data_IF_357350995780
#
_entry.id   IF_357350995780
#
_cell.length_a   1.000
_cell.length_b   1.000
_cell.length_c   1.000
_cell.angle_alpha   90.00
_cell.angle_beta   90.00
_cell.angle_gamma   90.00
#
_symmetry.space_group_name_H-M   'P 1'
#
loop_
_entity.id
_entity.type
_entity.pdbx_description
1 polymer ?
#
# COMPACT_ATOMS: atom_id res chain seq x y z
N UNK A 1 -25.98 -3.78 4.09
CA UNK A 1 -24.55 -4.74 3.85
C UNK A 1 -25.06 -5.69 3.39
N UNK A 2 -26.38 -6.20 3.99
CA UNK A 2 -27.19 -7.29 3.70
C UNK A 2 -27.39 -7.30 2.19
N UNK A 3 -28.60 -6.30 2.13
CA UNK A 3 -29.70 -6.17 1.26
C UNK A 3 -28.99 -5.93 -0.14
N UNK A 4 -27.32 -5.68 -0.13
CA UNK A 4 -26.92 -5.19 -1.14
C UNK A 4 -26.35 -6.34 -2.13
N UNK A 5 -25.45 -7.53 -0.97
CA UNK A 5 -25.13 -8.71 -0.80
C UNK A 5 -26.01 -9.62 -1.92
N UNK A 6 -27.08 -9.12 -0.92
CA UNK A 6 -28.68 -10.09 -1.24
C UNK A 6 -29.08 -9.94 -3.00
N UNK A 7 -28.88 -8.76 -3.55
CA UNK A 7 -29.38 -8.01 -4.87
C UNK A 7 -28.49 -8.51 -5.57
N UNK A 8 -26.82 -7.84 -5.03
CA UNK A 8 -26.05 -8.87 -6.44
C UNK A 8 -26.13 -10.03 -6.76
N UNK A 9 -26.21 -11.08 -5.37
CA UNK A 9 -26.36 -12.48 -5.75
C UNK A 9 -27.59 -13.11 -6.92
N UNK A 10 -28.70 -12.37 -6.25
CA UNK A 10 -30.01 -12.82 -7.04
C UNK A 10 -29.92 -12.22 -8.39
N UNK A 11 -29.37 -10.99 -8.94
CA UNK A 11 -28.83 -10.48 -10.03
C UNK A 11 -27.79 -11.28 -10.82
N UNK A 12 -27.30 -11.69 -10.44
CA UNK A 12 -26.21 -12.38 -10.98
C UNK A 12 -26.88 -13.88 -11.33
N UNK A 13 -27.83 -14.58 -10.86
CA UNK A 13 -28.43 -15.69 -10.95
C UNK A 13 -29.36 -16.09 -11.56
N UNK A 14 -29.95 -14.30 -11.80
CA UNK A 14 -31.33 -13.82 -12.88
C UNK A 14 -30.13 -13.98 -14.75
N UNK A 15 -28.68 -13.38 -14.31
CA UNK A 15 -28.13 -13.30 -15.42
C UNK A 15 -27.79 -14.40 -16.27
N UNK A 16 -27.05 -15.25 -15.07
CA UNK A 16 -26.58 -16.66 -15.34
C UNK A 16 -27.58 -17.78 -15.84
N UNK A 17 -28.93 -17.43 -14.98
CA UNK A 17 -29.94 -18.96 -15.29
C UNK A 17 -29.65 -19.51 -14.16
N UNK A 18 -28.12 -19.66 -13.47
CA UNK A 18 -27.85 -20.77 -12.37
C UNK A 18 -27.95 -20.34 -11.12
N UNK A 19 -27.38 -20.96 -10.29
CA UNK A 19 -26.86 -20.85 -8.76
C UNK A 19 -25.74 -20.07 -9.02
N UNK A 20 -25.01 -19.08 -8.91
CA UNK A 20 -23.75 -18.68 -9.50
C UNK A 20 -23.53 -17.69 -8.40
N UNK A 21 -22.22 -17.98 -7.37
CA UNK A 21 -21.48 -17.33 -6.23
C UNK A 21 -20.42 -16.08 -6.70
N UNK A 22 -19.81 -16.70 -7.93
CA UNK A 22 -18.79 -15.73 -8.02
C UNK A 22 -19.13 -14.66 -9.27
N UNK A 23 -18.59 -13.30 -9.15
CA UNK A 23 -18.90 -12.31 -10.39
C UNK A 23 -17.17 -12.28 -11.10
N UNK A 24 -17.30 -13.26 -12.01
CA UNK A 24 -16.43 -13.14 -12.94
C UNK A 24 -16.27 -12.33 -14.28
N UNK A 25 -15.02 -11.72 -14.87
CA UNK A 25 -14.76 -10.39 -15.52
C UNK A 25 -15.85 -10.56 -16.33
N UNK A 26 -16.33 -10.86 -16.76
CA UNK A 26 -17.20 -11.37 -18.30
C UNK A 26 -19.05 -11.07 -17.64
N UNK A 27 -19.08 -11.03 -16.60
CA UNK A 27 -20.77 -10.81 -16.21
C UNK A 27 -20.69 -9.31 -15.24
N UNK A 28 -19.19 -8.91 -15.40
CA UNK A 28 -19.40 -7.58 -14.35
C UNK A 28 -19.95 -6.38 -15.33
N UNK A 29 -20.23 -6.21 -15.98
CA UNK A 29 -19.84 -5.35 -17.11
C UNK A 29 -21.97 -4.67 -17.22
N UNK A 30 -22.63 -6.05 -17.65
CA UNK A 30 -24.11 -6.89 -17.67
C UNK A 30 -24.38 -5.83 -16.40
N UNK A 31 -23.85 -7.10 -15.21
CA UNK A 31 -24.37 -6.79 -13.93
C UNK A 31 -24.17 -5.30 -13.23
N UNK A 32 -23.92 -4.04 -13.96
CA UNK A 32 -23.18 -2.91 -13.43
C UNK A 32 -24.28 -2.13 -14.04
N UNK A 33 -24.89 -2.56 -15.28
CA UNK A 33 -26.01 -1.81 -15.96
C UNK A 33 -27.44 -2.54 -15.80
N UNK A 34 -27.73 -3.57 -15.17
CA UNK A 34 -28.48 -4.04 -14.16
C UNK A 34 -28.83 -3.48 -13.20
N UNK A 35 -27.83 -3.76 -12.23
CA UNK A 35 -27.63 -2.78 -10.80
C UNK A 35 -27.96 -1.45 -11.01
N UNK A 36 -27.76 -0.50 -12.31
CA UNK A 36 -28.10 1.33 -12.23
C UNK A 36 -27.01 1.95 -11.99
N UNK A 37 -25.58 1.41 -12.11
CA UNK A 37 -24.73 2.11 -12.12
C UNK A 37 -24.43 2.69 -13.39
N UNK A 38 -23.96 3.76 -13.84
CA UNK A 38 -23.34 4.62 -14.76
C UNK A 38 -22.37 5.32 -14.70
N UNK A 39 -22.03 5.76 -15.52
CA UNK A 39 -20.42 6.20 -15.50
C UNK A 39 -20.61 7.73 -14.90
N UNK A 40 -19.21 7.92 -14.26
CA UNK A 40 -19.10 9.23 -13.30
C UNK A 40 -17.76 9.25 -13.16
N UNK A 41 -16.97 10.85 -13.63
CA UNK A 41 -16.16 11.31 -12.90
C UNK A 41 -15.29 10.76 -12.95
N UNK A 42 -14.68 9.82 -14.76
CA UNK A 42 -14.05 9.42 -14.75
C UNK A 42 -14.12 7.94 -14.70
N UNK A 43 -14.91 7.45 -14.02
CA UNK A 43 -15.00 5.72 -13.21
C UNK A 43 -15.94 5.32 -14.24
N UNK A 44 -15.52 4.09 -14.96
CA UNK A 44 -16.84 3.35 -15.62
C UNK A 44 -17.93 2.84 -14.63
N UNK A 45 -19.19 2.42 -15.25
CA UNK A 45 -20.21 1.72 -14.14
C UNK A 45 -19.75 0.65 -13.78
N UNK A 46 -19.35 -0.39 -14.60
CA UNK A 46 -18.30 -1.67 -13.82
C UNK A 46 -17.37 -0.87 -13.04
N UNK A 47 -16.32 -0.40 -12.64
CA UNK A 47 -15.44 -0.18 -11.89
C UNK A 47 -16.14 0.92 -10.52
N UNK A 48 -17.40 1.27 -10.81
CA UNK A 48 -18.37 1.82 -10.03
C UNK A 48 -18.59 0.65 -8.91
N UNK A 49 -19.68 -0.20 -9.74
CA UNK A 49 -20.17 -1.57 -9.12
C UNK A 49 -19.47 -2.11 -8.42
N UNK A 50 -18.08 -2.30 -8.94
CA UNK A 50 -17.14 -3.26 -7.97
C UNK A 50 -16.77 -2.66 -7.06
N UNK A 51 -16.23 -1.22 -6.86
CA UNK A 51 -15.76 -0.41 -5.55
C UNK A 51 -17.10 -0.68 -4.42
N UNK A 52 -18.25 -0.62 -5.10
CA UNK A 52 -19.42 -0.59 -4.04
C UNK A 52 -19.62 -2.02 -3.59
N UNK A 53 -19.54 -3.12 -4.31
CA UNK A 53 -19.30 -4.13 -3.77
C UNK A 53 -17.90 -4.33 -2.95
N UNK A 54 -16.80 -3.60 -3.21
CA UNK A 54 -15.55 -4.60 -2.44
C UNK A 54 -15.41 -3.59 -1.08
N UNK A 55 -16.16 -2.49 -1.32
CA UNK A 55 -16.41 -1.52 0.08
C UNK A 55 -17.26 -2.27 0.95
N UNK A 56 -18.43 -2.61 0.23
CA UNK A 56 -19.06 -4.07 1.14
C UNK A 56 -18.66 -5.26 1.96
N UNK A 57 -17.97 -5.45 0.86
CA UNK A 57 -17.15 -6.73 1.31
C UNK A 57 -16.40 -6.47 2.81
N UNK A 58 -15.33 -5.56 2.22
CA UNK A 58 -14.53 -5.10 3.40
C UNK A 58 -15.03 -5.11 4.81
N UNK A 59 -16.19 -3.82 4.75
CA UNK A 59 -16.78 -3.64 5.70
C UNK A 59 -17.01 -4.94 6.82
N UNK A 60 -17.80 -5.98 5.88
CA UNK A 60 -18.30 -6.98 6.35
C UNK A 60 -17.37 -7.78 6.97
N UNK A 61 -15.79 -8.05 6.20
CA UNK A 61 -14.98 -8.53 6.75
C UNK A 61 -14.41 -7.87 7.91
N UNK A 62 -14.13 -6.80 7.92
CA UNK A 62 -13.31 -5.94 9.08
C UNK A 62 -14.12 -6.40 10.53
N UNK A 63 -15.27 -6.51 10.61
CA UNK A 63 -16.46 -6.55 11.55
C UNK A 63 -16.12 -7.91 11.87
N UNK A 64 -16.41 -8.85 10.90
CA UNK A 64 -16.21 -10.33 11.07
C UNK A 64 -14.62 -10.75 11.79
N UNK A 65 -14.18 -10.00 11.68
CA UNK A 65 -12.17 -9.84 12.34
C UNK A 65 -12.43 -9.32 13.92
N UNK A 66 -12.76 -8.40 14.04
CA UNK A 66 -13.53 -8.07 15.40
C UNK A 66 -14.07 -8.65 16.19
N UNK A 67 -15.29 -9.25 15.22
CA UNK A 67 -16.22 -9.89 16.51
C UNK A 67 -15.49 -11.55 16.53
N UNK A 68 -14.45 -12.63 15.49
CA UNK A 68 -13.63 -13.29 15.83
C UNK A 68 -13.03 -13.42 17.05
N UNK A 69 -11.37 -12.26 16.91
CA UNK A 69 -11.21 -11.69 18.23
C UNK A 69 -11.58 -11.75 19.22
N UNK A 70 -12.62 -10.89 19.43
CA UNK A 70 -13.38 -10.69 20.62
C UNK A 70 -13.98 -12.09 21.11
N UNK A 71 -14.69 -13.15 20.45
CA UNK A 71 -14.77 -14.18 21.02
C UNK A 71 -13.56 -15.17 20.75
N UNK A 72 -12.53 -15.55 20.42
CA UNK A 72 -11.74 -15.51 20.87
C UNK A 72 -10.96 -15.41 21.91
N UNK A 73 -10.69 -13.95 22.35
CA UNK A 73 -10.36 -13.91 23.46
C UNK A 73 -11.44 -14.21 24.66
N UNK A 74 -12.50 -14.19 24.70
CA UNK A 74 -13.40 -14.58 25.66
C UNK A 74 -13.36 -16.15 25.87
N UNK A 75 -13.23 -16.89 25.02
CA UNK A 75 -12.80 -18.26 24.85
C UNK A 75 -11.27 -18.57 25.48
N UNK A 76 -10.39 -17.52 25.40
CA UNK A 76 -9.62 -18.17 25.88
C UNK A 76 -9.20 -18.86 27.12
N UNK A 77 -8.93 -19.74 27.50
CA UNK A 77 -9.68 -20.74 28.55
C UNK A 77 -8.56 -19.80 29.57
N UNK A 78 -8.96 -19.75 30.90
CA UNK A 78 -7.85 -19.64 31.92
C UNK A 78 -7.30 -20.30 32.14
N UNK A 79 -6.44 -20.89 31.95
CA UNK A 79 -5.82 -22.25 32.16
C UNK A 79 -5.38 -21.96 33.61
N UNK A 80 -5.78 -23.13 34.50
CA UNK A 80 -5.85 -22.59 35.76
C UNK A 80 -4.37 -23.44 36.42
N UNK A 81 -3.33 -23.08 37.03
CA UNK A 81 -2.32 -23.63 37.53
C UNK A 81 -1.16 -22.62 37.75
N UNK A 82 -0.57 -22.41 38.87
CA UNK A 82 0.78 -22.02 39.61
C UNK A 82 1.38 -21.08 39.16
N UNK A 83 1.66 -21.06 37.33
CA UNK A 83 1.77 -20.01 36.55
C UNK A 83 1.27 -18.70 36.45
N UNK A 84 -0.29 -18.71 36.63
CA UNK A 84 -0.87 -18.12 36.62
C UNK A 84 -0.92 -16.48 37.96
N UNK A 85 -0.54 -16.76 38.89
CA UNK A 85 0.22 -16.07 39.94
C UNK A 85 1.19 -15.37 39.50
N UNK A 86 2.17 -16.03 38.32
CA UNK A 86 3.39 -15.05 38.22
C UNK A 86 2.95 -14.23 36.64
N UNK A 87 1.79 -14.76 36.17
CA UNK A 87 1.02 -14.20 35.03
C UNK A 87 0.07 -12.98 35.83
N UNK A 88 0.09 -13.19 36.81
CA UNK A 88 -1.04 -12.02 37.47
C UNK A 88 -0.23 -10.63 37.89
N UNK A 89 1.21 -11.34 37.89
CA UNK A 89 2.41 -9.70 38.48
C UNK A 89 3.01 -9.38 37.07
N UNK A 90 2.62 -10.24 35.98
CA UNK A 90 2.97 -9.30 34.46
C UNK A 90 1.50 -8.52 33.79
N UNK A 91 0.58 -8.59 34.68
CA UNK A 91 -0.73 -8.32 34.47
C UNK A 91 -0.72 -6.56 34.38
N UNK A 92 0.04 -5.79 34.36
CA UNK A 92 0.41 -4.43 34.25
C UNK A 92 1.48 -4.32 34.16
N UNK A 93 1.80 -4.48 32.68
CA UNK A 93 2.78 -4.00 32.07
C UNK A 93 2.33 -2.87 31.32
N UNK A 94 2.49 -1.38 30.87
CA UNK A 94 2.36 -0.72 30.10
C UNK A 94 3.82 -0.46 29.02
N UNK A 95 3.28 -0.31 27.79
CA UNK A 95 4.45 -0.31 26.98
C UNK A 95 4.16 1.37 26.64
N UNK A 96 4.50 1.88 26.37
CA UNK A 96 4.92 2.90 25.96
C UNK A 96 3.44 3.87 25.76
N UNK A 97 2.76 3.90 27.13
CA UNK A 97 1.61 4.18 27.44
C UNK A 97 0.37 3.56 27.18
N UNK A 98 0.95 2.74 26.73
CA UNK A 98 -0.56 1.42 26.31
C UNK A 98 -0.88 0.56 27.26
N UNK A 99 -1.87 -0.14 27.77
CA UNK A 99 -1.60 -1.42 28.69
C UNK A 99 -1.52 -2.70 27.92
N UNK A 100 -1.24 -3.46 28.92
CA UNK A 100 -0.99 -5.17 28.00
C UNK A 100 -1.98 -6.11 28.06
N UNK A 101 -3.29 -6.00 27.23
CA UNK A 101 -4.32 -7.15 27.44
C UNK A 101 -4.12 -8.50 26.68
N UNK A 102 -4.01 -9.68 27.43
CA UNK A 102 -3.64 -11.05 27.25
C UNK A 102 -2.40 -10.82 26.13
N UNK A 103 -1.26 -10.27 25.96
CA UNK A 103 0.04 -9.67 25.41
C UNK A 103 -0.44 -8.91 24.07
N UNK A 104 -1.69 -8.21 23.86
CA UNK A 104 -2.21 -7.33 23.24
C UNK A 104 -2.16 -5.91 23.47
N UNK A 105 -2.02 -4.97 22.52
CA UNK A 105 -2.04 -3.21 23.30
C UNK A 105 -3.46 -3.03 23.05
N UNK A 106 -3.97 -2.36 24.27
CA UNK A 106 -4.90 -1.97 24.81
C UNK A 106 -4.91 -0.30 25.21
N UNK A 107 -5.72 0.31 24.93
CA UNK A 107 -6.02 1.91 25.21
C UNK A 107 -5.84 1.70 26.52
N UNK A 108 -5.97 3.08 27.48
CA UNK A 108 -5.74 2.92 29.30
C UNK A 108 -7.30 3.18 29.93
N UNK A 109 -7.96 3.94 28.49
CA UNK A 109 -9.66 4.59 28.95
C UNK A 109 -10.09 5.14 27.56
N UNK A 110 -11.07 4.55 26.96
CA UNK A 110 -11.95 5.37 25.85
C UNK A 110 -11.47 6.75 25.64
N UNK A 111 -11.01 7.56 26.64
CA UNK A 111 -11.12 9.13 26.43
C UNK A 111 -9.44 8.99 26.04
N UNK A 112 -8.63 8.30 25.84
CA UNK A 112 -7.46 8.91 25.36
C UNK A 112 -7.31 9.32 24.31
N UNK A 113 -8.07 8.71 23.20
CA UNK A 113 -8.16 9.27 21.73
C UNK A 113 -9.13 10.93 21.58
N UNK A 114 -9.66 10.88 22.44
CA UNK A 114 -9.99 12.27 22.54
C UNK A 114 -9.51 13.09 23.10
N UNK A 115 -8.84 13.00 23.96
CA UNK A 115 -7.40 14.01 24.44
C UNK A 115 -6.56 14.32 23.60
N UNK A 116 -5.93 13.06 23.45
CA UNK A 116 -4.89 12.97 22.04
C UNK A 116 -4.62 11.89 21.31
N UNK A 117 -5.06 12.85 19.91
CA UNK A 117 -5.54 11.64 18.76
C UNK A 117 -4.77 10.72 18.09
N UNK A 118 -3.65 11.82 18.36
CA UNK A 118 -2.07 11.21 17.54
C UNK A 118 -2.02 9.60 17.69
N UNK A 119 -2.73 9.32 18.86
CA UNK A 119 -2.71 7.76 19.62
C UNK A 119 -4.09 7.40 18.17
N UNK A 120 -4.41 7.81 17.88
CA UNK A 120 -4.52 6.91 16.07
C UNK A 120 -3.67 6.66 15.45
N UNK A 121 -2.54 7.16 15.54
CA UNK A 121 -0.67 6.88 14.62
C UNK A 121 -0.42 6.35 15.38
N UNK A 122 -0.10 6.24 16.70
CA UNK A 122 0.96 5.94 17.45
C UNK A 122 0.49 4.46 18.11
N UNK A 123 -0.55 3.76 17.79
CA UNK A 123 -0.67 2.39 18.37
C UNK A 123 -0.26 1.63 17.50
N UNK A 124 -0.81 1.61 15.92
CA UNK A 124 -0.32 1.19 14.95
C UNK A 124 1.76 0.95 14.95
N UNK A 125 2.07 2.16 15.59
CA UNK A 125 3.71 2.69 15.03
C UNK A 125 3.54 1.16 16.14
N UNK A 126 3.68 1.76 17.73
CA UNK A 126 3.80 0.77 19.14
C UNK A 126 3.63 -0.75 18.28
N UNK A 127 2.51 -1.29 17.93
CA UNK A 127 2.60 -2.26 17.55
C UNK A 127 3.28 -3.13 16.64
N UNK A 128 3.96 -2.23 15.39
CA UNK A 128 4.66 -2.65 14.69
C UNK A 128 6.20 -2.74 15.41
N UNK A 129 6.60 -1.55 16.00
CA UNK A 129 7.55 -1.16 16.28
C UNK A 129 8.10 -2.41 17.71
N UNK A 130 6.92 -2.66 18.32
CA UNK A 130 7.34 -3.56 19.52
C UNK A 130 7.02 -5.44 19.19
N UNK A 131 6.56 -5.45 17.84
CA UNK A 131 6.67 -6.82 17.40
C UNK A 131 4.41 -7.10 18.02
N UNK A 132 3.52 -6.81 18.50
CA UNK A 132 2.54 -6.97 19.38
C UNK A 132 1.47 -6.46 18.53
N UNK A 133 0.29 -7.60 18.36
CA UNK A 133 -0.91 -7.22 18.21
C UNK A 133 -1.47 -6.08 19.07
N UNK A 134 -2.54 -5.82 18.00
CA UNK A 134 -3.75 -4.37 18.66
C UNK A 134 -4.79 -5.51 19.42
N UNK A 135 -4.93 -4.81 20.71
CA UNK A 135 -6.26 -5.65 21.04
C UNK A 135 -7.37 -5.49 20.31
N UNK A 136 -8.52 -5.94 19.86
CA UNK A 136 -9.84 -5.86 19.64
C UNK A 136 -10.42 -4.85 19.80
N UNK A 137 -10.82 -4.50 21.25
CA UNK A 137 -11.16 -3.26 21.63
C UNK A 137 -10.74 -1.97 21.39
N UNK A 138 -9.44 -2.04 21.71
CA UNK A 138 -8.44 -1.01 20.75
C UNK A 138 -8.66 -0.78 19.14
N UNK A 139 -8.53 -1.53 18.42
CA UNK A 139 -9.70 -1.19 16.98
C UNK A 139 -10.64 -1.10 17.12
N UNK A 140 -11.79 -1.38 17.98
CA UNK A 140 -13.08 -0.82 17.38
C UNK A 140 -13.07 0.69 18.34
N UNK A 141 -12.50 0.80 19.51
CA UNK A 141 -12.24 2.39 19.85
C UNK A 141 -11.64 3.63 18.63
N UNK A 142 -10.68 2.81 18.05
CA UNK A 142 -10.03 3.48 16.63
C UNK A 142 -11.67 3.99 15.77
N UNK A 143 -11.64 2.79 15.25
CA UNK A 143 -12.89 3.01 14.14
C UNK A 143 -14.28 3.78 14.25
N UNK A 144 -14.40 4.02 15.86
CA UNK A 144 -15.47 5.17 16.45
C UNK A 144 -14.85 6.16 16.48
N UNK A 145 -13.67 6.11 16.51
CA UNK A 145 -12.65 7.71 16.62
C UNK A 145 -12.42 8.31 15.72
N UNK A 146 -12.81 8.04 14.31
CA UNK A 146 -12.31 8.43 13.19
C UNK A 146 -12.23 9.57 12.71
N UNK A 147 -13.57 10.66 13.66
CA UNK A 147 -13.86 11.60 13.57
C UNK A 147 -12.65 13.10 14.18
N UNK A 148 -11.65 12.20 14.95
CA UNK A 148 -10.28 12.83 15.71
C UNK A 148 -9.48 13.44 14.34
N UNK A 149 -10.01 12.12 13.34
CA UNK A 149 -8.59 12.28 12.29
C UNK A 149 -9.23 13.77 11.16
N UNK A 150 -9.23 14.83 11.82
CA UNK A 150 -9.20 16.02 11.11
C UNK A 150 -7.85 16.48 10.06
N UNK A 151 -7.89 17.83 9.77
CA UNK A 151 -7.24 19.08 9.64
C UNK A 151 -5.84 19.24 10.33
N UNK A 152 -6.02 19.10 11.54
CA UNK A 152 -5.31 19.32 12.42
C UNK A 152 -4.67 18.35 12.84
N UNK A 153 -4.80 17.01 12.80
CA UNK A 153 -4.34 15.92 13.30
C UNK A 153 -3.61 15.55 12.06
N UNK A 154 -3.87 15.42 10.59
CA UNK A 154 -2.94 15.41 9.37
C UNK A 154 -1.81 16.42 9.33
N UNK A 155 -2.02 17.74 10.08
CA UNK A 155 -0.87 18.72 10.25
C UNK A 155 0.32 18.53 10.85
N UNK A 156 -0.02 17.47 12.41
CA UNK A 156 0.50 17.28 13.53
C UNK A 156 1.56 17.07 12.89
N UNK A 157 3.22 17.03 13.57
CA UNK A 157 4.42 16.90 13.43
C UNK A 157 4.60 15.16 13.79
N UNK A 158 4.41 15.06 15.09
CA UNK A 158 4.03 13.56 15.87
C UNK A 158 3.97 12.19 14.88
N UNK A 159 2.11 12.85 14.19
CA UNK A 159 1.71 12.25 13.58
C UNK A 159 2.61 11.54 12.10
N UNK A 160 2.46 13.02 11.53
CA UNK A 160 3.47 12.45 10.30
C UNK A 160 4.91 11.50 10.49
N UNK A 161 5.65 12.06 11.81
CA UNK A 161 6.94 11.54 11.92
C UNK A 161 6.47 9.65 11.97
N UNK A 162 5.59 9.41 12.68
CA UNK A 162 5.22 7.96 13.09
C UNK A 162 4.68 7.32 11.81
N UNK A 163 3.40 7.46 10.91
CA UNK A 163 3.31 7.69 9.75
C UNK A 163 4.50 7.37 8.94
N UNK A 164 5.65 8.25 8.89
CA UNK A 164 6.22 7.67 7.73
C UNK A 164 7.85 6.91 8.31
N UNK A 165 7.83 6.35 10.03
CA UNK A 165 8.26 5.40 10.76
C UNK A 165 7.55 4.23 10.08
N UNK A 166 5.80 3.93 10.27
CA UNK A 166 5.73 2.98 9.91
C UNK A 166 5.65 2.72 8.46
N UNK A 167 5.40 3.33 7.40
CA UNK A 167 6.05 3.31 5.89
C UNK A 167 7.66 2.35 5.90
N UNK A 168 8.25 2.94 6.36
CA UNK A 168 9.46 2.93 6.45
C UNK A 168 10.09 1.44 7.36
N UNK A 169 9.25 0.77 7.98
CA UNK A 169 9.11 -0.32 9.33
C UNK A 169 10.30 -1.57 8.40
N UNK A 170 11.24 -1.40 8.87
CA UNK A 170 12.24 -2.76 8.96
C UNK A 170 11.56 -4.26 9.48
N UNK A 171 10.46 -3.91 9.85
CA UNK A 171 9.39 -5.19 10.44
C UNK A 171 8.02 -5.50 9.35
N UNK A 172 7.06 -5.29 10.20
CA UNK A 172 5.81 -5.67 8.57
C UNK A 172 5.28 -4.52 8.33
N UNK A 173 5.75 -3.44 7.47
CA UNK A 173 5.08 -2.41 6.80
C UNK A 173 3.92 -2.84 6.59
N UNK A 174 4.03 -3.24 5.56
CA UNK A 174 2.65 -3.83 4.58
C UNK A 174 1.26 -4.26 5.86
N UNK A 175 1.84 -4.87 7.03
CA UNK A 175 0.51 -5.89 7.71
C UNK A 175 0.48 -4.70 8.20
N UNK A 176 1.23 -3.36 9.04
CA UNK A 176 0.25 -2.82 9.74
C UNK A 176 -0.09 -1.20 9.35
N UNK A 177 0.23 -1.31 7.75
CA UNK A 177 -0.18 -0.30 6.80
C UNK A 177 -2.36 -1.21 6.61
N UNK A 178 -1.84 -2.61 6.11
CA UNK A 178 -2.89 -3.03 6.06
C UNK A 178 -4.19 -3.11 7.13
N UNK A 179 -3.44 -3.31 8.32
CA UNK A 179 -4.66 -3.16 9.89
C UNK A 179 -5.19 -1.51 9.54
N UNK A 180 -4.23 -0.47 9.31
CA UNK A 180 -4.53 0.54 9.63
C UNK A 180 -5.60 0.92 8.25
N UNK A 181 -5.83 0.46 6.72
CA UNK A 181 -6.45 0.83 5.85
C UNK A 181 -8.16 -0.17 6.42
N UNK A 182 -7.62 -1.11 6.82
CA UNK A 182 -8.91 -2.23 7.50
C UNK A 182 -9.41 -1.33 8.80
N UNK A 183 -9.15 -0.59 9.50
CA UNK A 183 -9.64 0.37 10.63
C UNK A 183 -9.78 1.84 10.47
N UNK A 184 -10.10 1.51 9.01
CA UNK A 184 -10.15 3.11 8.08
C UNK A 184 -8.99 4.45 8.17
N UNK A 185 -7.78 3.82 9.53
CA UNK A 185 -7.14 5.35 9.41
C UNK A 185 -6.53 5.49 8.19
N UNK A 186 -5.86 4.45 7.54
CA UNK A 186 -4.89 5.05 6.59
C UNK A 186 -5.80 6.36 5.63
N UNK A 187 -7.06 5.85 5.33
CA UNK A 187 -7.34 6.58 4.00
C UNK A 187 -8.04 7.68 4.60
N UNK A 188 -8.08 7.65 5.94
CA UNK A 188 -8.69 9.17 6.80
C UNK A 188 -7.46 10.04 6.80
N UNK A 189 -6.04 9.68 7.31
CA UNK A 189 -4.66 10.20 7.46
C UNK A 189 -4.24 10.75 6.16
N UNK A 190 -4.32 9.83 4.85
CA UNK A 190 -3.75 10.09 3.40
C UNK A 190 -5.35 9.99 2.91
N UNK A 191 -5.78 10.99 3.02
CA UNK A 191 -7.46 11.26 1.82
C UNK A 191 -7.64 10.78 0.25
N UNK A 192 -5.69 10.98 -0.45
CA UNK A 192 -5.53 10.92 -1.56
C UNK A 192 -5.39 8.69 -1.72
N UNK A 193 -5.08 8.72 -0.56
CA UNK A 193 -5.62 7.03 -0.51
C UNK A 193 -6.63 6.90 0.13
N UNK A 194 -7.70 7.13 0.64
CA UNK A 194 -8.78 7.10 1.04
C UNK A 194 -9.68 6.82 -0.80
N UNK A 195 -9.64 7.75 -1.35
CA UNK A 195 -10.16 7.33 -2.67
C UNK A 195 -9.81 6.70 -3.72
N UNK A 196 -8.63 5.54 -3.28
CA UNK A 196 -8.34 4.28 -3.99
C UNK A 196 -8.57 3.00 -3.82
N UNK A 197 -9.23 3.06 -2.04
CA UNK A 197 -9.25 2.20 -1.18
C UNK A 197 -10.77 1.41 -2.02
N UNK A 198 -10.50 0.22 -2.33
CA UNK A 198 -11.62 -0.61 -2.72
C UNK A 198 -11.41 -0.23 -4.45
N UNK A 199 -10.71 0.49 -4.91
CA UNK A 199 -10.74 0.56 -6.21
C UNK A 199 -9.97 -0.33 -7.21
N UNK A 200 -11.04 -1.08 -8.03
CA UNK A 200 -10.76 -1.73 -8.62
C UNK A 200 -10.85 -2.01 -10.42
N UNK A 201 -9.63 -1.69 -11.46
CA UNK A 201 -9.27 -1.33 -12.50
C UNK A 201 -9.81 -2.59 -13.20
N UNK A 202 -10.74 -2.13 -14.38
CA UNK A 202 -11.50 -3.02 -15.04
C UNK A 202 -10.31 -3.27 -16.39
N UNK A 203 -9.37 -4.41 -16.28
CA UNK A 203 -8.60 -5.00 -16.97
C UNK A 203 -8.45 -5.98 -16.25
N UNK A 204 -7.88 -7.17 -17.54
CA UNK A 204 -7.54 -8.59 -17.36
C UNK A 204 -6.35 -8.93 -16.40
N UNK A 205 -5.37 -7.91 -16.34
CA UNK A 205 -4.11 -8.04 -15.47
C UNK A 205 -4.54 -7.61 -14.10
N UNK A 206 -4.66 -6.87 -13.50
CA UNK A 206 -5.18 -6.55 -12.12
C UNK A 206 -5.64 -7.70 -11.18
N UNK A 207 -5.44 -8.35 -10.15
CA UNK A 207 -5.43 -9.35 -9.57
C UNK A 207 -6.05 -8.56 -8.18
N UNK A 208 -5.37 -7.10 -8.05
CA UNK A 208 -5.77 -6.62 -6.36
C UNK A 208 -6.56 -5.29 -6.85
N UNK A 209 -7.29 -4.64 -6.15
CA UNK A 209 -8.01 -3.06 -5.87
C UNK A 209 -6.37 -2.55 -5.51
N UNK A 210 -6.55 -1.04 -6.52
CA UNK A 210 -5.29 -0.14 -6.13
C UNK A 210 -5.16 0.02 -4.97
N UNK A 211 -5.57 0.08 -3.60
CA UNK A 211 -5.06 0.11 -2.32
C UNK A 211 -4.41 -1.20 -2.09
N UNK A 212 -4.81 -2.28 -2.56
CA UNK A 212 -4.15 -3.10 -1.85
C UNK A 212 -2.89 -3.58 -2.51
N UNK A 213 -2.94 -2.96 -3.95
CA UNK A 213 -1.76 -3.23 -4.72
C UNK A 213 -0.49 -2.20 -4.23
N UNK A 214 -0.61 -1.89 -3.70
CA UNK A 214 0.00 -0.46 -2.92
C UNK A 214 0.74 -1.05 -1.75
N UNK A 215 0.04 -1.51 -0.94
CA UNK A 215 0.00 -2.44 -0.03
C UNK A 215 0.93 -3.29 -0.03
N UNK A 216 0.43 -4.13 -0.77
CA UNK A 216 1.48 -5.82 -1.08
C UNK A 216 2.45 -5.20 -1.90
N UNK A 217 2.52 -3.59 -2.29
CA UNK A 217 4.07 -3.31 -2.86
C UNK A 217 4.91 -3.00 -2.20
N UNK A 218 4.80 -2.37 -1.12
CA UNK A 218 5.52 -2.00 0.25
C UNK A 218 6.01 -3.56 0.45
N UNK A 219 4.81 -4.52 0.87
CA UNK A 219 5.50 -5.76 1.15
C UNK A 219 6.52 -6.22 0.60
N UNK A 220 6.28 -6.19 -0.68
CA UNK A 220 7.42 -6.98 -1.76
C UNK A 220 9.08 -5.85 -1.52
N UNK A 221 8.73 -4.58 -1.52
CA UNK A 221 10.33 -4.11 -1.00
C UNK A 221 10.76 -3.97 0.28
N UNK A 222 9.79 -4.58 1.32
CA UNK A 222 10.27 -4.67 2.56
C UNK A 222 11.34 -6.47 2.30
N UNK A 223 10.92 -6.92 1.84
CA UNK A 223 11.13 -8.72 1.13
C UNK A 223 12.50 -7.91 0.55
N UNK A 224 12.44 -7.70 -0.55
CA UNK A 224 13.46 -7.36 -1.02
C UNK A 224 14.64 -6.49 -0.67
N UNK A 225 14.62 -5.57 0.48
CA UNK A 225 15.32 -5.55 1.29
C UNK A 225 15.97 -6.42 2.05
N UNK A 226 15.10 -7.04 2.71
CA UNK A 226 15.46 -8.17 3.86
C UNK A 226 16.29 -9.39 2.69
N UNK A 227 16.25 -9.33 1.91
CA UNK A 227 16.95 -10.40 1.23
C UNK A 227 15.86 -11.87 0.98
N UNK A 228 14.66 -11.80 1.47
CA UNK A 228 13.96 -12.73 0.78
C UNK A 228 13.58 -12.73 -0.67
N UNK A 229 13.93 -14.11 -1.15
CA UNK A 229 13.92 -14.52 -2.15
C UNK A 229 14.97 -13.79 -3.67
N UNK A 230 16.36 -13.35 -2.73
CA UNK A 230 16.98 -12.91 -3.56
C UNK A 230 17.47 -13.73 -5.04
N UNK A 231 17.11 -14.56 -5.27
CA UNK A 231 17.07 -15.55 -6.71
C UNK A 231 15.99 -14.95 -7.60
N UNK A 232 15.20 -14.47 -7.05
CA UNK A 232 13.67 -13.76 -8.05
C UNK A 232 13.96 -12.41 -9.14
N UNK A 233 15.02 -11.51 -8.13
CA UNK A 233 15.57 -10.09 -7.99
C UNK A 233 16.93 -9.87 -7.32
N UNK A 234 17.88 -10.23 -7.77
CA UNK A 234 19.18 -10.33 -7.12
C UNK A 234 19.57 -9.12 -7.49
N UNK A 235 19.81 -8.38 -8.28
CA UNK A 235 20.02 -6.48 -8.96
C UNK A 235 19.30 -5.70 -7.81
N UNK A 236 17.83 -5.85 -7.73
CA UNK A 236 16.98 -5.32 -7.15
C UNK A 236 17.42 -5.28 -5.66
N UNK A 237 17.67 -6.40 -5.19
CA UNK A 237 18.45 -6.84 -3.38
C UNK A 237 19.59 -6.40 -3.22
N UNK A 238 20.47 -6.16 -3.92
CA UNK A 238 21.68 -5.23 -4.11
C UNK A 238 21.91 -3.87 -4.33
N UNK A 239 20.77 -3.59 -5.28
CA UNK A 239 20.62 -1.69 -4.93
C UNK A 239 20.23 -1.44 -3.87
N UNK A 240 19.37 -2.03 -3.08
CA UNK A 240 18.43 -1.47 -2.23
C UNK A 240 19.73 -1.20 -1.22
N UNK A 241 20.90 -2.20 -0.99
CA UNK A 241 22.16 -1.69 -0.34
C UNK A 241 22.88 -0.26 -0.86
N UNK A 242 22.70 -0.08 -1.44
CA UNK A 242 23.40 1.25 -2.73
C UNK A 242 22.60 2.28 -2.83
N UNK A 243 21.11 2.65 -2.51
CA UNK A 243 20.44 3.82 -2.26
C UNK A 243 20.50 4.97 -1.31
N UNK A 244 20.54 5.75 -1.29
CA UNK A 244 20.77 7.23 -0.52
C UNK A 244 19.65 7.27 0.51
N UNK A 245 18.30 7.23 0.11
CA UNK A 245 17.56 7.45 1.45
C UNK A 245 16.18 6.45 1.00
N UNK A 246 15.90 5.38 2.16
CA UNK A 246 15.00 4.80 2.35
C UNK A 246 13.69 5.20 1.97
N UNK A 247 13.90 6.38 2.80
CA UNK A 247 11.93 6.76 2.83
C UNK A 247 12.18 7.44 1.85
N UNK A 248 12.46 7.53 0.71
CA UNK A 248 12.11 8.21 -1.00
C UNK A 248 11.74 6.82 -1.90
N UNK A 249 12.50 5.60 -1.53
CA UNK A 249 12.12 4.46 -2.39
C UNK A 249 10.90 3.84 -1.95
N UNK A 250 10.49 4.08 -0.46
CA UNK A 250 9.04 3.58 0.44
C UNK A 250 8.08 4.43 -0.10
N UNK A 251 8.38 6.03 -0.14
CA UNK A 251 7.35 6.84 -0.39
C UNK A 251 6.89 6.73 -2.06
N UNK A 252 7.84 6.63 -2.88
CA UNK A 252 7.42 6.34 -4.25
C UNK A 252 6.80 5.32 -4.24
N UNK A 253 7.40 4.07 -3.62
CA UNK A 253 6.12 2.80 -3.85
C UNK A 253 5.03 3.17 -3.55
N UNK A 254 4.20 3.79 -2.13
CA UNK A 254 3.11 4.22 -1.40
C UNK A 254 2.67 4.75 -2.60
N UNK A 255 3.28 5.89 -3.33
CA UNK A 255 2.46 7.04 -3.82
C UNK A 255 2.38 6.41 -5.68
N UNK A 256 3.30 5.37 -5.91
CA UNK A 256 2.99 5.43 -7.87
C UNK A 256 2.02 5.50 -8.18
N UNK A 257 0.47 4.82 -7.67
CA UNK A 257 -0.85 4.76 -8.43
C UNK A 257 -1.80 5.07 -7.64
N UNK A 258 -1.16 6.09 -6.70
CA UNK A 258 -2.55 6.76 -5.52
C UNK A 258 -3.21 7.66 -6.10
N UNK A 259 -2.77 8.11 -7.33
CA UNK A 259 -4.01 9.01 -8.40
C UNK A 259 -4.90 8.66 -9.22
N UNK A 260 -4.70 7.13 -9.16
CA UNK A 260 -5.76 6.06 -9.82
C UNK A 260 -7.39 6.64 -10.26
N UNK A 261 -8.02 6.36 -10.74
CA UNK A 261 -9.21 6.60 -10.87
C UNK A 261 -9.91 8.46 -11.17
N UNK A 262 -8.61 8.69 -11.14
CA UNK A 262 -8.92 10.39 -11.71
C UNK A 262 -9.18 10.78 -13.21
N UNK A 263 -9.95 11.63 -13.20
CA UNK A 263 -10.21 11.99 -14.87
C UNK A 263 -8.91 12.37 -15.55
N UNK A 264 -7.85 12.74 -14.85
CA UNK A 264 -6.38 13.32 -15.36
C UNK A 264 -5.21 11.84 -15.38
N UNK A 265 -4.38 12.12 -15.94
CA UNK A 265 -3.25 11.06 -15.68
C UNK A 265 -3.02 10.95 -14.37
N UNK A 266 -2.78 9.41 -14.17
CA UNK A 266 -2.47 9.21 -12.67
C UNK A 266 -1.37 9.11 -12.44
N UNK A 267 -0.10 9.45 -13.39
CA UNK A 267 1.10 10.01 -13.04
C UNK A 267 0.97 11.54 -12.79
N UNK A 268 0.91 12.21 -13.12
CA UNK A 268 1.09 13.69 -13.44
C UNK A 268 0.07 14.11 -11.78
N UNK A 269 -0.77 13.24 -11.83
CA UNK A 269 -1.85 13.55 -10.82
C UNK A 269 -0.99 12.71 -9.16
N UNK A 270 -0.36 11.51 -9.51
CA UNK A 270 0.43 11.23 -8.87
C UNK A 270 1.55 12.23 -7.77
N UNK A 271 1.93 12.83 -8.93
CA UNK A 271 3.50 13.30 -8.42
C UNK A 271 3.16 15.27 -8.20
N UNK A 272 2.18 15.35 -8.26
CA UNK A 272 1.34 16.45 -7.27
C UNK A 272 0.87 16.34 -6.21
N UNK A 273 0.35 14.79 -5.79
CA UNK A 273 0.17 14.53 -4.59
C UNK A 273 1.65 14.31 -3.83
N UNK A 274 2.30 13.77 -4.35
CA UNK A 274 3.95 13.70 -3.93
C UNK A 274 4.22 14.87 -3.17
N UNK A 275 4.37 16.02 -4.18
CA UNK A 275 5.14 17.24 -4.03
C UNK A 275 4.19 17.90 -2.66
N UNK A 276 2.91 17.37 -2.16
CA UNK A 276 2.10 18.10 -1.07
C UNK A 276 2.08 17.44 0.03
N UNK A 277 2.44 15.98 -0.07
CA UNK A 277 2.22 15.10 1.22
C UNK A 277 3.78 14.64 1.55
N UNK A 278 4.74 14.33 0.96
CA UNK A 278 6.38 14.25 1.48
C UNK A 278 6.61 15.29 2.21
N UNK A 279 5.87 16.75 1.58
CA UNK A 279 6.85 17.84 3.02
C UNK A 279 5.95 17.50 4.21
N UNK A 280 4.28 17.36 3.86
CA UNK A 280 3.51 17.19 5.34
C UNK A 280 4.05 16.23 5.89
N UNK A 281 4.72 15.19 5.45
CA UNK A 281 5.70 13.97 6.65
C UNK A 281 7.23 14.20 6.78
N UNK A 282 7.52 15.17 6.30
CA UNK A 282 8.77 15.95 7.24
C UNK A 282 9.75 16.01 6.11
N UNK A 283 9.89 15.62 4.95
CA UNK A 283 10.65 14.99 4.04
C UNK A 283 11.04 16.07 3.31
N UNK A 284 12.71 16.10 2.95
CA UNK A 284 13.52 17.56 2.33
C UNK A 284 12.92 17.64 1.19
N UNK A 285 13.13 18.71 0.50
CA UNK A 285 13.18 19.79 -0.85
C UNK A 285 13.46 18.41 -2.16
N UNK A 286 14.20 17.80 -2.01
CA UNK A 286 15.16 16.81 -2.65
C UNK A 286 14.87 15.43 -2.92
N UNK A 287 14.54 15.33 -1.14
CA UNK A 287 13.65 13.88 -0.94
C UNK A 287 12.46 13.70 -1.70
N UNK A 288 11.65 15.17 -1.61
CA UNK A 288 10.42 14.90 -2.32
C UNK A 288 10.00 15.30 -3.56
N UNK A 289 11.34 16.50 -4.23
CA UNK A 289 11.42 15.82 -5.72
C UNK A 289 11.83 14.75 -6.57
N UNK A 290 12.60 13.96 -5.69
CA UNK A 290 13.23 12.77 -6.08
C UNK A 290 11.14 11.88 -6.25
N UNK A 291 10.81 11.93 -5.13
CA UNK A 291 9.52 10.98 -4.58
C UNK A 291 8.44 11.52 -6.10
N UNK A 292 8.40 12.70 -6.08
CA UNK A 292 7.39 12.98 -6.96
C UNK A 292 8.26 12.42 -8.91
N UNK A 293 9.31 12.96 -9.26
CA UNK A 293 9.78 12.14 -10.34
C UNK A 293 9.84 10.97 -10.56
N UNK A 294 9.76 9.90 -9.46
CA UNK A 294 9.55 8.64 -9.90
C UNK A 294 8.47 8.40 -9.37
N UNK A 295 7.46 8.94 -8.68
CA UNK A 295 5.80 8.82 -8.96
C UNK A 295 5.47 9.23 -10.38
N UNK A 296 5.73 10.08 -11.28
CA UNK A 296 5.53 10.79 -12.65
C UNK A 296 6.03 9.93 -14.10
N UNK A 297 7.38 8.93 -12.94
CA UNK A 297 7.49 8.21 -14.52
C UNK A 297 7.68 6.60 -13.66
N UNK A 298 7.05 6.38 -12.68
CA UNK A 298 6.88 5.07 -12.52
C UNK A 298 6.99 3.96 -13.86
N UNK A 299 5.82 4.11 -14.85
CA UNK A 299 5.41 3.23 -16.24
C UNK A 299 7.38 3.49 -17.06
N UNK A 300 8.15 4.57 -17.08
CA UNK A 300 8.80 4.63 -18.22
C UNK A 300 10.00 3.74 -17.93
N UNK A 301 10.02 3.12 -17.28
CA UNK A 301 11.39 1.62 -17.51
C UNK A 301 10.72 0.29 -18.06
N UNK A 302 9.47 0.15 -17.12
CA UNK A 302 8.63 -1.03 -17.54
C UNK A 302 8.07 -0.80 -19.53
N UNK A 303 8.07 0.13 -19.52
CA UNK A 303 7.54 1.05 -21.05
C UNK A 303 8.92 0.69 -21.87
N UNK A 304 9.66 1.10 -22.48
CA UNK A 304 11.16 1.01 -22.42
C UNK A 304 11.43 -0.26 -22.56
N UNK A 305 11.77 -1.07 -21.88
CA UNK A 305 12.50 -2.33 -21.53
C UNK A 305 11.54 -3.28 -22.65
N UNK A 306 10.00 -3.36 -22.62
CA UNK A 306 9.07 -4.31 -22.70
C UNK A 306 8.67 -3.69 -24.29
N UNK A 307 8.55 -2.61 -25.31
CA UNK A 307 8.25 -1.78 -26.22
C UNK A 307 9.31 -1.31 -27.13
N UNK A 308 10.15 -1.15 -26.77
CA UNK A 308 11.67 -0.77 -27.94
C UNK A 308 12.65 -1.96 -27.66
N UNK A 309 13.54 -1.89 -28.87
CA UNK A 309 14.50 -2.70 -29.10
C UNK A 309 15.75 -1.82 -27.83
N UNK A 310 16.15 -2.38 -27.13
CA UNK A 310 17.17 -2.20 -26.06
C UNK A 310 18.10 -2.11 -26.92
N UNK A 311 18.93 -3.00 -27.95
CA UNK A 311 20.19 -2.98 -28.26
C UNK A 311 20.33 -1.87 -29.21
N UNK A 312 19.50 -0.94 -29.84
CA UNK A 312 19.38 -0.02 -30.02
C UNK A 312 19.93 1.16 -29.84
N UNK A 313 21.33 1.67 -29.41
CA UNK A 313 21.94 2.92 -28.61
C UNK A 313 21.00 4.27 -28.56
N UNK A 314 20.30 4.81 -29.78
CA UNK A 314 19.45 5.89 -29.51
C UNK A 314 18.27 5.46 -28.74
N UNK A 315 17.48 4.56 -28.20
CA UNK A 315 16.68 3.51 -27.07
C UNK A 315 17.24 4.26 -25.88
N UNK A 316 18.66 3.41 -25.60
CA UNK A 316 19.43 3.49 -24.45
C UNK A 316 19.84 5.19 -24.16
N UNK A 317 20.28 5.64 -24.83
CA UNK A 317 20.75 7.36 -25.40
C UNK A 317 19.61 8.03 -24.28
N UNK A 318 18.03 8.20 -24.86
CA UNK A 318 16.78 8.73 -25.05
C UNK A 318 16.09 8.43 -23.53
N UNK A 319 17.02 7.39 -22.79
CA UNK A 319 16.26 7.00 -21.53
C UNK A 319 17.39 7.06 -20.47
N UNK A 320 18.61 7.25 -20.84
CA UNK A 320 19.32 7.98 -20.04
C UNK A 320 19.43 9.60 -20.31
N UNK A 321 19.24 10.05 -20.97
CA UNK A 321 18.58 11.24 -20.71
C UNK A 321 17.17 12.10 -20.24
N UNK A 322 16.92 11.34 -19.83
CA UNK A 322 15.10 11.38 -19.08
C UNK A 322 15.93 11.01 -17.44
N UNK A 323 16.48 9.96 -17.23
CA UNK A 323 16.99 9.33 -15.98
C UNK A 323 17.96 10.20 -15.40
N UNK A 324 18.59 11.01 -15.89
CA UNK A 324 19.70 11.80 -16.02
C UNK A 324 21.20 11.51 -14.35
N UNK A 325 20.32 10.71 -13.75
CA UNK A 325 21.11 10.16 -11.94
C UNK A 325 21.60 8.66 -12.09
N UNK A 326 22.15 8.69 -11.65
CA UNK A 326 22.15 7.23 -11.02
C UNK A 326 21.84 6.59 -10.04
N UNK A 327 21.35 7.91 -9.20
CA UNK A 327 20.27 7.38 -7.97
C UNK A 327 19.23 6.96 -8.63
N UNK A 328 18.30 8.01 -9.25
CA UNK A 328 17.27 7.82 -10.22
C UNK A 328 17.05 6.58 -10.74
N UNK A 329 17.93 6.25 -11.58
CA UNK A 329 18.31 4.90 -12.23
C UNK A 329 18.02 3.99 -11.29
N UNK A 330 18.84 3.67 -10.16
CA UNK A 330 18.58 2.77 -8.82
C UNK A 330 17.40 2.47 -8.70
N UNK A 331 16.86 3.81 -7.93
CA UNK A 331 15.30 3.96 -7.55
C UNK A 331 14.04 3.71 -8.83
N UNK A 332 14.14 3.85 -9.73
CA UNK A 332 13.05 3.36 -10.92
C UNK A 332 13.59 1.99 -11.07
N UNK A 333 14.67 1.13 -11.04
CA UNK A 333 15.09 -0.08 -11.16
C UNK A 333 13.51 -1.12 -10.03
N UNK A 334 14.28 -0.68 -9.12
CA UNK A 334 14.04 -0.76 -7.70
C UNK A 334 12.33 -0.84 -8.09
N UNK A 335 11.56 0.21 -8.13
CA UNK A 335 10.36 0.66 -8.22
C UNK A 335 9.94 -0.20 -9.02
N UNK A 336 9.98 -0.47 -10.57
CA UNK A 336 9.58 -1.10 -11.65
C UNK A 336 9.71 -2.45 -11.48
N UNK A 337 10.50 -3.26 -10.83
CA UNK A 337 10.63 -4.17 -10.19
C UNK A 337 9.48 -4.72 -9.30
N UNK A 338 9.26 -3.95 -8.26
CA UNK A 338 8.24 -4.49 -7.21
C UNK A 338 6.65 -4.05 -7.62
N UNK A 339 6.32 -2.88 -8.65
CA UNK A 339 5.23 -3.06 -9.47
C UNK A 339 5.01 -4.27 -10.02
N UNK A 340 5.82 -4.23 -10.39
CA UNK A 340 5.63 -5.73 -11.87
C UNK A 340 5.34 -6.97 -10.75
N UNK A 341 6.07 -7.18 -9.82
CA UNK A 341 5.48 -8.27 -8.86
C UNK A 341 4.83 -7.98 -8.08
N UNK A 342 4.01 -7.04 -7.54
CA UNK A 342 2.88 -6.36 -7.10
C UNK A 342 1.87 -7.06 -7.57
N UNK A 343 1.23 -6.89 -9.07
CA UNK A 343 0.86 -6.77 -9.70
C UNK A 343 -0.14 -8.20 -9.65
N UNK A 344 0.36 -8.98 -9.60
CA UNK A 344 -0.18 -10.19 -9.12
C UNK A 344 0.63 -12.00 -9.61
N UNK A 345 0.72 -13.23 -9.69
CA UNK A 345 1.21 -14.21 -9.76
C UNK A 345 1.76 -14.26 -11.52
N UNK A 346 2.42 -15.20 -11.53
CA UNK A 346 3.42 -14.82 -13.36
C UNK A 346 3.72 -13.68 -13.57
N UNK A 347 2.79 -13.05 -13.25
CA UNK A 347 2.97 -11.11 -13.70
C UNK A 347 4.87 -11.24 -14.39
N UNK A 348 5.61 -11.23 -12.93
CA UNK A 348 6.69 -11.24 -12.84
C UNK A 348 7.38 -12.69 -13.60
N UNK A 349 8.42 -12.38 -13.94
CA UNK A 349 8.87 -13.51 -14.68
C UNK A 349 10.46 -13.14 -15.15
N UNK A 350 11.17 -14.34 -15.51
CA UNK A 350 12.76 -14.17 -15.82
C UNK A 350 13.22 -13.31 -17.24
N UNK A 351 11.84 -13.37 -18.17
CA UNK A 351 12.74 -12.76 -19.32
C UNK A 351 11.74 -11.11 -19.16
N UNK A 352 11.35 -10.90 -18.26
CA UNK A 352 10.98 -9.31 -17.76
C UNK A 352 12.16 -8.81 -17.31
N UNK A 353 12.45 -9.68 -16.11
CA UNK A 353 13.63 -9.58 -15.46
C UNK A 353 15.15 -9.24 -16.30
N UNK A 354 15.33 -9.95 -17.52
CA UNK A 354 16.11 -9.99 -18.26
C UNK A 354 16.32 -8.29 -18.76
N UNK A 355 15.01 -7.93 -19.39
CA UNK A 355 15.03 -7.02 -20.14
C UNK A 355 15.32 -6.03 -19.54
N UNK A 356 14.74 -5.52 -18.18
CA UNK A 356 15.01 -4.68 -17.12
C UNK A 356 16.59 -4.15 -16.60
N UNK A 357 17.40 -5.96 -16.32
CA UNK A 357 18.79 -5.58 -16.00
C UNK A 357 19.57 -5.07 -17.15
N UNK A 358 19.20 -5.40 -18.65
CA UNK A 358 19.96 -4.95 -19.43
C UNK A 358 19.93 -3.56 -20.30
N UNK A 359 18.61 -3.02 -19.91
CA UNK A 359 18.21 -1.33 -19.60
C UNK A 359 19.44 -0.51 -18.48
N UNK A 360 18.87 -1.20 -17.51
CA UNK A 360 19.62 -0.90 -16.57
C UNK A 360 21.26 -0.23 -16.65
N UNK A 361 21.95 -2.06 -16.83
CA UNK A 361 23.49 -1.85 -17.14
C UNK A 361 23.74 -0.70 -17.94
N UNK A 362 23.11 -0.97 -19.65
CA UNK A 362 23.18 0.02 -20.61
C UNK A 362 23.04 1.30 -20.06
N UNK A 363 22.26 1.69 -19.63
CA UNK A 363 21.85 3.45 -19.47
C UNK A 363 22.78 3.69 -18.03
N UNK A 364 23.63 2.66 -17.13
CA UNK A 364 24.43 3.18 -16.02
C UNK A 364 25.49 3.30 -17.01
N UNK A 365 26.26 2.23 -17.90
CA UNK A 365 27.03 2.68 -18.52
C UNK A 365 27.01 3.86 -19.16
N UNK A 366 26.04 4.45 -20.00
CA UNK A 366 25.62 5.51 -20.78
C UNK A 366 26.14 6.96 -19.72
N UNK A 367 25.16 6.70 -18.23
CA UNK A 367 25.25 8.28 -17.42
C UNK A 367 27.07 8.12 -16.71
N UNK A 368 27.87 7.00 -16.80
CA UNK A 368 28.55 6.96 -15.69
C UNK A 368 29.97 7.11 -17.27
N UNK A 369 29.63 7.05 -18.60
CA UNK A 369 30.88 7.45 -19.50
C UNK A 369 30.42 8.35 -20.19
N UNK A 370 29.39 8.90 -19.52
CA UNK A 370 28.68 10.61 -20.91
C UNK A 370 29.74 11.61 -20.88
N UNK A 371 30.82 11.63 -19.86
CA UNK A 371 32.15 12.63 -20.09
C UNK A 371 33.49 12.35 -21.15
N UNK A 372 33.32 11.06 -21.62
CA UNK A 372 34.03 10.56 -22.56
C UNK A 372 33.70 10.27 -23.96
N UNK A 373 32.52 10.51 -24.64
CA UNK A 373 31.40 10.67 -25.87
C UNK A 373 31.25 11.87 -26.03
N UNK A 374 31.16 13.06 -25.49
CA UNK A 374 31.34 14.24 -25.76
C UNK A 374 31.94 15.20 -26.63
N UNK A 375 33.66 14.38 -26.18
CA UNK A 375 34.60 14.65 -26.58
C UNK A 375 35.68 13.84 -28.24
N UNK A 376 34.88 13.69 -28.87
CA UNK A 376 35.03 13.36 -30.58
C UNK A 376 34.04 13.54 -31.58
#
# INVERSE_FOLDING_TARGET
AEDFLWAVRCELHFLTGRAEDRITFDVQTEMAARLGYHEHRGLKAVERFMKHYFLTAKTVGDLTRIFCAALEDQERKKKPGFRGFMRRLRRNKFVKGYKLEGGRLAFTSDKVVEKEPVNLIRIFHVADEDGLEIHPDALKLVTRSLKYIDADLRKNEEANRLFLEIITSRKEPERTLRLMNEAGVLGRFVPDFGRIVALMQFNMYHHYTADEHLLRAIGILSEVEKGVDVKEYPLAHEIMSKIQSRAVIYMAIFLHDIAKGREEDHSDAGERIARHLCPRLGMSAGETETVAWLVKNHLVMSDVAQKRDISDPRTVRDFAQLVQSPERLKLLYVLTVVDIKAVGPGVWNGWKAQLLRELYFETAAVIQGGDSLLNR
#
